data_IF_040980994827
#
_entry.id   IF_040980994827
#
_cell.length_a   1.000
_cell.length_b   1.000
_cell.length_c   1.000
_cell.angle_alpha   90.00
_cell.angle_beta   90.00
_cell.angle_gamma   90.00
#
_symmetry.space_group_name_H-M   'P 1'
#
loop_
_entity.id
_entity.type
_entity.pdbx_description
1 polymer ?
#
# COMPACT_ATOMS: atom_id res chain seq x y z
N UNK A 1 10.71 -13.75 -18.51
CA UNK A 1 11.36 -13.32 -17.52
C UNK A 1 11.86 -12.23 -17.98
N UNK A 2 11.92 -11.24 -17.46
CA UNK A 2 12.70 -9.90 -17.75
C UNK A 2 14.19 -9.70 -16.98
N UNK A 3 14.51 -9.88 -17.39
CA UNK A 3 16.04 -9.84 -17.23
C UNK A 3 17.10 -8.15 -17.32
N UNK A 4 16.62 -7.07 -15.90
CA UNK A 4 17.12 -6.11 -16.09
C UNK A 4 18.23 -6.48 -15.96
N UNK A 5 19.25 -6.14 -17.23
CA UNK A 5 20.81 -6.36 -16.94
C UNK A 5 21.37 -4.62 -16.60
N UNK A 6 21.64 -3.98 -15.20
CA UNK A 6 21.94 -3.30 -14.54
C UNK A 6 23.20 -3.38 -15.24
N UNK A 7 23.56 -2.69 -16.27
CA UNK A 7 24.60 -1.91 -16.38
C UNK A 7 24.48 -0.57 -15.92
N UNK A 8 25.13 -0.03 -15.26
CA UNK A 8 25.53 1.26 -14.28
C UNK A 8 26.29 1.85 -15.66
N UNK A 9 25.77 3.44 -16.01
CA UNK A 9 26.05 3.92 -16.97
C UNK A 9 27.32 4.55 -16.35
N UNK A 10 28.34 4.60 -17.51
CA UNK A 10 29.66 5.52 -17.50
C UNK A 10 29.08 6.75 -16.68
N UNK A 11 30.12 7.17 -15.84
CA UNK A 11 29.68 8.39 -15.21
C UNK A 11 30.95 8.72 -15.25
N UNK A 12 31.38 10.11 -15.12
CA UNK A 12 32.17 10.89 -15.38
C UNK A 12 33.10 10.72 -13.68
N UNK A 13 32.54 10.50 -12.60
CA UNK A 13 33.44 9.83 -11.65
C UNK A 13 34.19 8.75 -11.55
N UNK A 14 35.27 9.34 -11.09
CA UNK A 14 36.48 7.79 -11.24
C UNK A 14 36.17 7.06 -10.35
N UNK A 15 36.58 5.36 -10.29
CA UNK A 15 36.07 4.67 -9.06
C UNK A 15 37.26 4.77 -8.03
N UNK A 16 37.89 5.16 -8.26
CA UNK A 16 39.06 5.77 -7.39
C UNK A 16 38.64 6.77 -6.25
N UNK A 17 37.58 7.71 -6.99
CA UNK A 17 36.98 9.04 -6.06
C UNK A 17 36.76 8.53 -4.91
N UNK A 18 37.09 9.45 -3.36
CA UNK A 18 36.82 9.37 -2.34
C UNK A 18 35.24 9.50 -1.83
N UNK A 19 34.11 8.18 -0.77
CA UNK A 19 33.25 8.05 -0.69
C UNK A 19 32.99 9.31 -0.37
N UNK A 20 32.29 9.99 -0.83
CA UNK A 20 31.56 11.23 -0.43
C UNK A 20 30.10 11.41 -0.94
N UNK A 21 29.22 12.44 -0.14
CA UNK A 21 28.00 12.16 -0.10
C UNK A 21 27.55 12.95 -1.98
N UNK A 22 28.18 13.62 -2.23
CA UNK A 22 28.17 14.30 -3.87
C UNK A 22 28.59 13.42 -4.57
N UNK A 23 29.94 12.96 -4.13
CA UNK A 23 30.52 11.84 -5.25
C UNK A 23 29.47 10.10 -5.65
N UNK A 24 28.32 10.26 -5.03
CA UNK A 24 27.91 9.12 -5.29
C UNK A 24 26.41 9.75 -5.93
N UNK A 25 25.45 8.27 -6.93
CA UNK A 25 24.63 8.88 -7.51
C UNK A 25 23.16 8.63 -6.68
N UNK A 26 22.50 9.55 -6.49
CA UNK A 26 21.45 8.91 -5.71
C UNK A 26 20.71 7.73 -5.75
N UNK A 27 20.61 6.69 -4.77
CA UNK A 27 20.59 5.27 -4.77
C UNK A 27 18.49 5.73 -5.05
N UNK A 28 18.13 4.60 -6.10
CA UNK A 28 16.91 4.55 -5.69
C UNK A 28 16.36 3.96 -4.84
N UNK A 29 15.50 4.20 -3.73
CA UNK A 29 15.31 3.70 -2.69
C UNK A 29 14.52 2.14 -3.44
N UNK A 30 15.05 1.37 -4.67
CA UNK A 30 14.25 0.22 -4.98
C UNK A 30 16.06 -0.59 -4.64
N UNK A 31 15.34 -1.61 -3.07
CA UNK A 31 15.72 -3.20 -3.14
C UNK A 31 15.31 -3.79 -4.39
N UNK A 32 16.47 -4.25 -5.10
CA UNK A 32 16.15 -5.30 -6.24
C UNK A 32 16.52 -6.67 -5.36
N UNK A 33 16.81 -7.10 -4.14
CA UNK A 33 16.92 -8.15 -3.64
C UNK A 33 15.71 -8.94 -3.58
N UNK A 34 14.76 -10.12 -4.11
CA UNK A 34 14.02 -10.74 -4.25
C UNK A 34 13.71 -10.61 -2.49
N UNK A 35 12.65 -9.54 -2.09
CA UNK A 35 11.95 -9.81 -1.04
C UNK A 35 11.49 -11.88 -0.44
N UNK A 36 11.48 -12.27 0.38
CA UNK A 36 10.95 -13.62 0.94
C UNK A 36 9.65 -13.11 0.80
N UNK A 37 9.17 -14.52 -0.15
CA UNK A 37 8.04 -14.16 -0.05
C UNK A 37 7.19 -14.68 1.28
N UNK A 38 6.60 -13.57 1.51
CA UNK A 38 5.73 -13.83 2.98
C UNK A 38 3.95 -14.64 2.67
N UNK A 39 4.01 -15.41 3.71
CA UNK A 39 2.30 -15.86 3.34
C UNK A 39 1.72 -14.59 2.98
N UNK A 40 0.48 -14.71 2.77
CA UNK A 40 -0.69 -13.87 2.44
C UNK A 40 -1.33 -13.37 3.87
N UNK A 41 -1.46 -14.27 4.71
CA UNK A 41 -1.46 -14.00 6.06
C UNK A 41 -1.30 -12.84 7.06
N UNK A 42 0.18 -13.18 6.59
CA UNK A 42 1.48 -12.35 7.28
C UNK A 42 1.93 -11.00 6.71
N UNK A 43 1.28 -11.10 5.39
CA UNK A 43 2.06 -9.56 4.72
C UNK A 43 0.75 -8.81 5.24
N UNK A 44 -0.62 -9.35 5.28
CA UNK A 44 -1.33 -8.41 5.37
C UNK A 44 -1.58 -8.05 6.69
N UNK A 45 -1.69 -8.82 7.62
CA UNK A 45 -1.27 -8.65 9.09
C UNK A 45 -0.09 -7.17 9.66
N UNK A 46 0.99 -7.78 8.43
CA UNK A 46 1.98 -6.04 8.38
C UNK A 46 0.96 -4.92 8.17
N UNK A 47 1.08 -5.30 6.90
CA UNK A 47 0.54 -3.82 6.05
C UNK A 47 -0.98 -3.54 7.37
N UNK A 48 -1.74 -4.29 7.53
CA UNK A 48 -2.40 -3.60 8.60
C UNK A 48 -2.35 -3.19 9.97
N UNK A 49 -1.16 -3.54 10.46
CA UNK A 49 -0.59 -3.12 11.85
C UNK A 49 0.21 -1.68 11.46
N UNK A 50 0.47 -1.36 10.09
CA UNK A 50 1.25 -0.38 10.08
C UNK A 50 0.29 1.01 10.35
N UNK A 51 1.18 2.31 10.76
CA UNK A 51 0.42 3.47 10.99
C UNK A 51 -0.59 4.28 9.90
N UNK A 52 0.28 3.86 8.66
CA UNK A 52 -0.05 4.54 7.18
C UNK A 52 -1.65 4.26 7.23
N UNK A 53 -1.83 2.02 7.82
CA UNK A 53 -2.98 1.89 7.09
C UNK A 53 -4.23 2.16 8.37
N UNK A 54 -3.90 2.26 9.66
CA UNK A 54 -4.47 2.77 10.90
C UNK A 54 -4.86 3.97 10.67
N UNK A 55 -4.47 5.21 10.05
CA UNK A 55 -4.56 6.61 9.51
C UNK A 55 -5.29 6.29 8.21
N UNK A 56 -4.93 5.63 7.10
CA UNK A 56 -6.35 5.60 6.06
C UNK A 56 -7.78 4.70 6.49
N UNK A 57 -7.57 4.17 7.28
CA UNK A 57 -8.98 3.84 7.87
C UNK A 57 -9.76 4.36 8.34
N UNK A 58 -9.50 5.25 9.58
CA UNK A 58 -9.40 6.24 9.93
C UNK A 58 -10.14 7.21 9.48
N UNK A 59 -9.36 7.66 8.38
CA UNK A 59 -10.17 8.70 7.47
C UNK A 59 -11.19 8.16 6.60
N UNK A 60 -10.72 7.44 6.09
CA UNK A 60 -12.03 6.40 5.59
C UNK A 60 -13.37 6.56 6.43
N UNK A 61 -13.39 5.95 7.51
CA UNK A 61 -14.33 5.50 8.46
C UNK A 61 -15.14 6.82 9.05
N UNK A 62 -14.49 7.79 8.92
CA UNK A 62 -14.88 9.47 9.42
C UNK A 62 -16.00 9.80 8.14
N UNK A 63 -15.55 9.22 7.11
CA UNK A 63 -16.25 9.64 5.49
C UNK A 63 -17.49 8.80 5.53
N UNK A 64 -17.33 7.29 5.75
CA UNK A 64 -18.38 6.67 5.61
C UNK A 64 -19.78 6.85 6.57
N UNK A 65 -19.21 6.83 7.55
CA UNK A 65 -20.01 7.23 9.16
C UNK A 65 -20.89 7.97 8.42
N UNK A 66 -20.17 9.34 7.84
CA UNK A 66 -21.70 10.50 7.23
C UNK A 66 -22.95 9.69 6.78
N UNK A 67 -22.30 8.90 5.78
CA UNK A 67 -23.92 7.96 4.77
C UNK A 67 -24.37 6.94 5.85
N UNK A 68 -23.91 6.36 6.61
CA UNK A 68 -24.34 5.69 7.93
C UNK A 68 -25.57 6.39 8.90
N UNK A 69 -24.94 7.92 8.89
CA UNK A 69 -25.88 8.58 10.03
C UNK A 69 -26.87 8.73 9.06
N UNK A 70 -26.81 8.85 7.75
CA UNK A 70 -27.82 10.08 6.78
C UNK A 70 -28.84 8.36 6.47
N UNK A 71 -28.68 7.46 7.11
CA UNK A 71 -29.54 5.98 6.62
C UNK A 71 -29.39 5.74 5.08
N UNK A 72 -28.24 6.09 4.86
CA UNK A 72 -27.57 5.77 3.09
C UNK A 72 -26.90 4.17 3.14
N UNK A 73 -26.27 3.72 4.18
CA UNK A 73 -25.57 2.77 4.62
C UNK A 73 -25.99 2.22 5.41
N UNK A 74 -26.87 0.62 5.48
CA UNK A 74 -27.53 -0.15 6.37
C UNK A 74 -27.10 -1.53 5.69
N UNK A 75 -27.19 -2.44 6.87
CA UNK A 75 -26.44 -3.66 6.99
C UNK A 75 -27.10 -4.48 5.65
N UNK A 76 -27.98 -4.25 5.42
CA UNK A 76 -28.53 -5.12 4.33
C UNK A 76 -28.49 -4.45 2.74
N UNK A 77 -27.51 -3.26 2.70
CA UNK A 77 -27.07 -2.64 1.32
C UNK A 77 -25.52 -3.73 1.05
N UNK A 78 -25.90 -3.96 -0.36
CA UNK A 78 -23.94 -4.60 -0.44
C UNK A 78 -23.72 -3.14 -1.65
N UNK A 79 -22.17 -3.73 -1.12
CA UNK A 79 -21.18 -2.78 -1.75
C UNK A 79 -20.22 -3.61 -2.65
N UNK A 80 -20.09 -2.90 -3.81
CA UNK A 80 -18.94 -3.05 -4.59
C UNK A 80 -17.90 -1.87 -4.48
N UNK A 81 -16.51 -2.47 -4.03
CA UNK A 81 -15.54 -1.44 -3.98
C UNK A 81 -14.95 -1.67 -5.09
N UNK A 82 -14.86 -0.95 -6.41
CA UNK A 82 -13.69 -1.25 -8.01
C UNK A 82 -12.47 -0.35 -6.75
N UNK A 83 -11.40 -1.53 -7.99
CA UNK A 83 -9.96 -0.37 -7.55
C UNK A 83 -9.75 -0.54 -5.68
N UNK A 84 -10.20 -1.51 -5.41
CA UNK A 84 -10.38 -1.32 -4.07
C UNK A 84 -8.24 -1.10 -3.14
N UNK A 85 -7.69 -1.45 -4.15
CA UNK A 85 -6.13 -1.34 -3.59
C UNK A 85 -5.72 -2.59 -2.91
N UNK A 86 -5.49 -1.57 -1.84
CA UNK A 86 -4.98 -2.24 -0.57
C UNK A 86 -6.22 -3.00 0.48
N UNK A 87 -7.15 -2.80 -0.29
CA UNK A 87 -8.88 -2.82 0.59
C UNK A 87 -9.02 -2.16 1.70
N UNK A 88 -8.97 -0.47 1.35
CA UNK A 88 -9.08 0.45 3.09
C UNK A 88 -10.78 0.18 2.78
N UNK A 89 -11.04 0.91 1.66
CA UNK A 89 -12.81 1.16 1.52
C UNK A 89 -13.55 -0.14 1.85
N UNK A 90 -12.89 -1.41 1.73
CA UNK A 90 -14.19 -2.52 1.82
C UNK A 90 -13.91 -2.81 3.38
N UNK A 91 -12.94 -2.77 4.00
CA UNK A 91 -12.72 -2.91 5.08
C UNK A 91 -13.38 -2.04 6.06
N UNK A 92 -13.09 -0.85 5.58
CA UNK A 92 -14.34 0.14 6.42
C UNK A 92 -15.90 -0.16 6.50
N UNK A 93 -16.06 -0.36 5.51
CA UNK A 93 -17.53 -0.74 4.96
C UNK A 93 -18.03 -1.89 5.80
N UNK A 94 -17.48 -3.42 5.76
CA UNK A 94 -17.52 -4.49 6.88
C UNK A 94 -17.32 -3.73 8.59
N UNK A 95 -16.35 -2.54 8.78
CA UNK A 95 -16.57 -2.31 10.31
C UNK A 95 -17.60 -1.83 10.79
N UNK A 96 -18.28 -0.66 9.59
CA UNK A 96 -19.55 -0.33 9.95
C UNK A 96 -21.08 -0.85 9.55
N UNK A 97 -20.83 -2.28 9.55
CA UNK A 97 -21.74 -2.95 9.69
C UNK A 97 -22.46 -3.57 8.57
N UNK A 98 -21.66 -3.59 7.01
CA UNK A 98 -22.19 -4.14 6.04
C UNK A 98 -21.80 -5.23 5.93
N UNK A 99 -23.29 -6.31 5.92
CA UNK A 99 -22.85 -7.66 6.03
C UNK A 99 -22.18 -7.98 4.26
N UNK A 100 -22.37 -7.69 3.23
CA UNK A 100 -21.77 -7.64 2.03
C UNK A 100 -21.43 -6.65 1.48
N UNK A 101 -19.47 -6.73 1.37
CA UNK A 101 -18.98 -6.13 0.29
C UNK A 101 -17.87 -7.07 -0.46
N UNK A 102 -17.86 -6.50 -1.57
CA UNK A 102 -17.17 -7.45 -2.76
C UNK A 102 -16.17 -5.90 -3.23
N UNK A 103 -15.25 -6.43 -3.49
CA UNK A 103 -14.16 -5.83 -3.52
C UNK A 103 -12.89 -6.62 -4.71
N UNK A 104 -12.67 -5.29 -5.70
CA UNK A 104 -11.92 -5.83 -7.06
C UNK A 104 -10.98 -4.74 -7.49
#
# INVERSE_FOLDING_TARGET
>A
MVIIILQMPKTCISPKAPSKPHTHFPRSNYDSSPRQHLPLPKKNAQSWSSKAWKWCLSSFSDYFLRFSDLEFIQNHNKALCLSAGAGYPPMVLFQIGLAYVTAV
#
